data_IF_941927003416
#
_entry.id   IF_941927003416
#
_cell.length_a   1.000
_cell.length_b   1.000
_cell.length_c   1.000
_cell.angle_alpha   90.00
_cell.angle_beta   90.00
_cell.angle_gamma   90.00
#
_symmetry.space_group_name_H-M   'P 1'
#
loop_
_entity.id
_entity.type
_entity.pdbx_description
1 polymer ?
#
# COMPACT_ATOMS: atom_id res chain seq x y z
N UNK A 1 11.35 3.02 4.26
CA UNK A 1 12.32 3.36 3.19
C UNK A 1 11.92 2.33 2.20
N UNK A 2 12.22 3.08 0.46
CA UNK A 2 11.98 1.73 -0.56
C UNK A 2 13.23 1.57 -1.36
N UNK A 3 13.51 0.64 -1.39
CA UNK A 3 15.25 0.18 -1.93
C UNK A 3 14.95 -0.33 -3.30
N UNK A 4 15.64 0.00 -4.16
CA UNK A 4 15.69 -0.89 -5.69
C UNK A 4 17.26 -1.26 -6.14
N UNK A 5 17.40 -2.41 -6.46
CA UNK A 5 18.77 -3.02 -6.80
C UNK A 5 18.25 -3.50 -8.59
N UNK A 6 19.16 -3.52 -9.14
CA UNK A 6 19.51 -4.54 -10.20
C UNK A 6 19.87 -5.97 -10.38
N UNK A 7 20.27 -6.15 -9.64
CA UNK A 7 21.33 -7.16 -9.25
C UNK A 7 21.05 -8.00 -7.84
N UNK A 8 20.18 -7.79 -7.14
CA UNK A 8 19.87 -7.78 -5.43
C UNK A 8 20.64 -8.03 -4.74
N UNK A 9 22.05 -7.35 -4.97
CA UNK A 9 23.24 -6.88 -4.03
C UNK A 9 23.43 -5.85 -3.97
N UNK A 10 23.52 -4.84 -4.61
CA UNK A 10 23.73 -3.47 -4.63
C UNK A 10 22.08 -3.01 -4.60
N UNK A 11 22.11 -1.83 -3.20
CA UNK A 11 21.11 -1.26 -3.14
C UNK A 11 20.41 0.03 -3.08
N UNK A 12 20.08 1.13 -3.86
CA UNK A 12 19.82 2.42 -4.03
C UNK A 12 18.66 2.52 -3.22
N UNK A 13 18.56 3.83 -2.01
CA UNK A 13 17.72 4.47 -1.46
C UNK A 13 16.88 5.47 -2.29
N UNK A 14 15.43 4.80 -2.35
CA UNK A 14 14.58 5.77 -3.36
C UNK A 14 13.59 6.27 -2.28
N UNK A 15 13.37 7.52 -2.81
CA UNK A 15 12.59 8.87 -1.94
C UNK A 15 10.98 8.86 -1.66
N UNK A 16 10.44 7.90 -2.51
CA UNK A 16 9.06 7.63 -2.52
C UNK A 16 8.60 6.23 -1.74
N UNK A 17 7.66 6.23 -0.66
CA UNK A 17 7.30 5.59 0.13
C UNK A 17 5.86 5.42 0.09
N UNK A 18 5.33 3.96 0.55
CA UNK A 18 4.11 4.42 1.03
C UNK A 18 4.04 4.52 2.62
N UNK A 19 3.45 5.69 2.76
CA UNK A 19 4.04 6.23 4.51
C UNK A 19 2.11 5.96 4.92
N UNK A 20 1.65 5.48 5.93
CA UNK A 20 0.30 5.87 6.36
C UNK A 20 -0.13 7.10 6.80
N UNK A 21 -0.66 7.86 5.90
CA UNK A 21 -0.89 9.47 6.45
C UNK A 21 -2.12 9.87 5.62
N UNK A 22 -3.13 8.43 5.72
CA UNK A 22 -4.38 8.45 5.14
C UNK A 22 -5.01 8.05 6.79
N UNK A 23 -6.84 8.29 6.79
CA UNK A 23 -7.68 7.96 7.15
C UNK A 23 -7.86 6.51 7.15
N UNK A 24 -7.38 6.00 5.98
CA UNK A 24 -8.08 4.09 5.95
C UNK A 24 -6.39 3.57 6.05
N UNK A 25 -5.06 4.51 6.07
CA UNK A 25 -4.02 3.42 6.83
C UNK A 25 -3.23 4.08 7.73
N UNK A 26 -4.22 4.94 8.67
CA UNK A 26 -3.34 5.70 9.50
C UNK A 26 -3.01 4.39 11.22
N UNK A 27 -3.11 3.94 10.81
CA UNK A 27 -2.69 2.68 11.95
C UNK A 27 -1.64 1.71 11.02
N UNK A 28 -1.21 1.60 9.51
CA UNK A 28 -0.04 1.22 9.18
C UNK A 28 -0.78 1.20 7.49
N UNK A 29 0.40 0.61 6.62
CA UNK A 29 0.22 0.42 5.68
C UNK A 29 1.13 -0.65 5.81
N UNK A 30 0.00 -1.98 4.85
CA UNK A 30 0.66 -3.29 5.16
C UNK A 30 1.13 -3.97 3.33
N UNK A 31 1.62 -5.48 3.81
CA UNK A 31 1.84 -6.06 2.54
C UNK A 31 0.76 -5.86 1.48
N UNK A 32 1.11 -6.14 0.28
CA UNK A 32 0.40 -5.82 -0.68
C UNK A 32 1.10 -5.94 -2.35
N UNK A 33 0.88 -5.51 -3.42
CA UNK A 33 1.43 -6.19 -4.81
C UNK A 33 1.48 -4.66 -5.17
N UNK A 34 2.22 -5.00 -6.62
CA UNK A 34 1.85 -3.64 -7.58
C UNK A 34 2.75 -4.29 -9.08
N UNK A 35 2.25 -3.75 -9.90
CA UNK A 35 1.65 -4.32 -11.03
C UNK A 35 1.74 -2.68 -12.35
N UNK A 36 2.78 -2.94 -13.05
CA UNK A 36 2.98 -1.82 -14.17
C UNK A 36 1.76 -1.68 -15.05
N UNK A 37 0.82 -0.69 -15.13
CA UNK A 37 -0.15 -0.37 -16.20
C UNK A 37 0.11 1.12 -16.96
N UNK A 38 0.82 0.92 -18.16
CA UNK A 38 0.74 1.52 -19.25
C UNK A 38 1.65 2.68 -18.78
N UNK A 39 3.28 2.01 -18.30
CA UNK A 39 3.87 2.79 -17.75
C UNK A 39 3.93 3.69 -16.62
N UNK A 40 3.09 3.08 -15.55
CA UNK A 40 2.49 3.75 -14.82
C UNK A 40 2.53 2.49 -13.77
N UNK A 41 3.39 2.71 -12.28
CA UNK A 41 3.72 1.29 -11.07
C UNK A 41 2.18 2.07 -10.08
N UNK A 42 1.32 0.96 -10.36
CA UNK A 42 0.00 0.98 -9.57
C UNK A 42 0.27 0.27 -8.11
N UNK A 43 0.41 0.60 -6.96
CA UNK A 43 0.27 -0.58 -5.65
C UNK A 43 -0.44 -0.63 -5.51
N UNK A 44 -1.15 -2.24 -4.91
CA UNK A 44 -2.17 -2.51 -4.14
C UNK A 44 -2.09 -3.13 -2.71
N UNK A 45 -2.59 -2.03 -1.81
CA UNK A 45 -1.94 -2.84 -0.17
C UNK A 45 -2.97 -2.86 0.68
N UNK A 46 -3.15 -3.25 1.88
CA UNK A 46 -3.78 -3.38 2.78
C UNK A 46 -3.52 -2.00 3.74
N UNK A 47 -4.31 -1.33 3.90
CA UNK A 47 -4.59 -0.19 5.05
C UNK A 47 -5.07 -0.95 6.58
N UNK A 48 -4.45 -0.30 7.33
CA UNK A 48 -4.64 -0.36 8.92
C UNK A 48 -5.59 0.83 9.64
N UNK A 49 -6.66 0.67 10.16
CA UNK A 49 -6.76 1.63 10.95
C UNK A 49 -7.15 0.85 12.42
N UNK A 50 -7.64 1.58 13.44
CA UNK A 50 -7.80 1.05 14.56
C UNK A 50 -9.16 1.56 15.00
N UNK A 51 -10.05 0.93 15.75
CA UNK A 51 -11.14 1.84 15.69
C UNK A 51 -11.21 2.26 17.67
N UNK A 52 -11.78 3.03 18.20
CA UNK A 52 -12.47 3.30 19.49
C UNK A 52 -12.06 2.39 20.23
N UNK A 53 -12.34 1.11 20.36
CA UNK A 53 -12.31 -0.37 20.91
C UNK A 53 -10.95 -1.25 20.79
N UNK A 54 -10.25 -0.42 20.04
CA UNK A 54 -8.94 -1.18 19.32
C UNK A 54 -9.28 -2.23 18.65
N UNK A 55 -10.20 -2.19 17.84
CA UNK A 55 -10.20 -3.34 16.93
C UNK A 55 -9.47 -3.06 15.74
N UNK A 56 -9.26 -4.35 15.05
CA UNK A 56 -8.40 -3.69 13.37
C UNK A 56 -9.66 -3.81 12.32
N UNK A 57 -9.39 -2.70 11.44
CA UNK A 57 -10.32 -2.34 10.54
C UNK A 57 -9.79 -2.53 9.00
N UNK A 58 -9.28 -3.34 7.72
CA UNK A 58 -8.66 -3.24 7.07
C UNK A 58 -9.73 -2.46 6.03
N UNK A 59 -8.73 -1.96 4.63
CA UNK A 59 -9.02 -1.14 3.60
C UNK A 59 -8.13 -1.66 2.37
N UNK A 60 -8.41 -1.86 1.03
CA UNK A 60 -8.21 -2.18 0.41
C UNK A 60 -7.81 -0.73 -0.21
N UNK A 61 -6.49 -0.44 -0.38
CA UNK A 61 -5.82 0.86 -1.04
C UNK A 61 -4.96 0.47 -2.30
N UNK A 62 -4.55 1.96 -3.23
CA UNK A 62 -4.27 1.88 -4.53
C UNK A 62 -3.22 3.10 -4.17
N UNK A 63 -1.87 3.10 -4.34
CA UNK A 63 -1.36 4.06 -4.72
C UNK A 63 -0.72 3.98 -6.37
N UNK A 64 -0.66 5.08 -7.12
CA UNK A 64 -0.10 5.46 -7.93
C UNK A 64 0.94 6.32 -8.11
N UNK A 65 2.16 6.10 -8.85
CA UNK A 65 3.31 6.82 -8.73
C UNK A 65 3.31 7.65 -10.01
N UNK A 66 2.91 8.95 -10.04
CA UNK A 66 3.35 9.85 -10.98
C UNK A 66 3.96 10.92 -10.30
N UNK A 67 5.68 10.80 -10.18
CA UNK A 67 6.00 11.93 -9.40
C UNK A 67 5.39 12.61 -8.19
N UNK A 68 4.51 11.76 -7.38
CA UNK A 68 4.24 11.84 -6.11
C UNK A 68 3.25 10.68 -6.10
N UNK A 69 3.39 10.03 -4.92
CA UNK A 69 1.93 9.12 -4.33
C UNK A 69 0.81 9.69 -4.06
N UNK A 70 0.10 9.01 -4.85
CA UNK A 70 -1.63 9.43 -5.12
C UNK A 70 -2.10 7.88 -4.31
N UNK A 71 -2.97 8.25 -3.17
CA UNK A 71 -3.61 7.41 -2.42
C UNK A 71 -5.13 7.10 -2.60
N UNK A 72 -5.54 6.01 -3.17
CA UNK A 72 -7.09 6.04 -2.96
C UNK A 72 -7.91 4.63 -2.42
N UNK A 73 -8.85 5.13 -1.62
CA UNK A 73 -9.49 3.61 -1.01
C UNK A 73 -10.20 2.79 -2.73
N UNK A 74 -9.89 1.48 -2.46
CA UNK A 74 -10.57 0.90 -3.24
C UNK A 74 -12.23 0.53 -2.80
N UNK A 75 -11.29 -0.51 -1.49
CA UNK A 75 -13.09 -0.95 -0.80
C UNK A 75 -12.86 -1.32 0.68
N UNK A 76 -13.60 -1.39 1.33
CA UNK A 76 -13.58 -2.02 2.81
C UNK A 76 -13.62 -3.83 2.56
N UNK A 77 -12.14 -4.18 3.34
CA UNK A 77 -12.19 -5.62 3.50
C UNK A 77 -12.95 -5.69 4.63
N UNK A 78 -13.95 -6.41 4.30
CA UNK A 78 -14.85 -7.31 5.46
C UNK A 78 -13.83 -8.41 5.85
N UNK A 79 -13.73 -8.91 7.34
CA UNK A 79 -12.95 -10.07 7.78
C UNK A 79 -13.51 -11.20 7.38
N UNK A 80 -13.90 -11.61 6.19
CA UNK A 80 -14.48 -12.80 6.17
C UNK A 80 -13.63 -13.26 4.42
N UNK A 81 -13.78 -12.20 3.82
CA UNK A 81 -12.90 -12.84 2.00
C UNK A 81 -11.70 -12.25 1.80
N UNK A 82 -10.66 -12.59 2.50
CA UNK A 82 -9.40 -12.42 1.92
C UNK A 82 -9.68 -12.94 0.13
N UNK A 83 -9.98 -11.92 -0.74
CA UNK A 83 -10.04 -11.50 -1.88
C UNK A 83 -7.96 -11.97 -2.00
N UNK A 84 -7.43 -13.03 -2.03
CA UNK A 84 -6.20 -13.20 -2.40
C UNK A 84 -5.81 -12.40 -3.44
N UNK A 85 -5.20 -11.06 -3.39
CA UNK A 85 -4.30 -10.19 -5.01
C UNK A 85 -3.15 -11.05 -4.51
N UNK A 86 -3.08 -12.52 -5.32
CA UNK A 86 -1.56 -13.19 -5.25
C UNK A 86 -2.09 -13.00 -7.48
#
# INVERSE_FOLDING_TARGET
RGLRSKDLVHWESLPATIDPDTKYDSHGAYSGSAWVNQGQLEIFYTGNVRNQENEREAYQMRATMAGKVLKRLQSRQLCSLQLVIQ
#
